data_IF_302854444345
#
_entry.id   IF_302854444345
#
_cell.length_a   1.000
_cell.length_b   1.000
_cell.length_c   1.000
_cell.angle_alpha   90.00
_cell.angle_beta   90.00
_cell.angle_gamma   90.00
#
_symmetry.space_group_name_H-M   'P 1'
#
loop_
_entity.id
_entity.type
_entity.pdbx_description
1 polymer ?
#
# COMPACT_ATOMS: atom_id res chain seq x y z
N UNK A 1 -30.90 -25.32 -31.30
CA UNK A 1 -29.55 -25.30 -31.18
C UNK A 1 -29.40 -23.59 -30.73
N UNK A 2 -29.81 -23.50 -29.45
CA UNK A 2 -29.72 -21.42 -28.74
C UNK A 2 -29.72 -22.06 -27.49
N UNK A 3 -28.43 -22.75 -26.81
CA UNK A 3 -28.51 -23.47 -24.92
C UNK A 3 -27.29 -23.41 -24.41
N UNK A 4 -26.11 -23.27 -25.54
CA UNK A 4 -24.92 -23.38 -24.57
C UNK A 4 -24.23 -22.01 -24.04
N UNK A 5 -24.59 -20.59 -24.77
CA UNK A 5 -23.98 -19.52 -24.50
C UNK A 5 -24.64 -19.03 -23.43
N UNK A 6 -25.99 -19.42 -22.61
CA UNK A 6 -26.08 -18.51 -21.03
C UNK A 6 -25.66 -19.13 -19.97
N UNK A 7 -24.72 -20.58 -20.22
CA UNK A 7 -23.78 -20.62 -19.23
C UNK A 7 -22.47 -20.63 -18.95
N UNK A 8 -21.95 -20.12 -19.82
CA UNK A 8 -20.61 -19.38 -19.93
C UNK A 8 -20.45 -18.05 -19.01
N UNK A 9 -21.86 -17.25 -19.20
CA UNK A 9 -22.13 -16.22 -18.45
C UNK A 9 -22.13 -15.85 -17.22
N UNK A 10 -22.99 -17.10 -16.23
CA UNK A 10 -23.19 -17.34 -15.12
C UNK A 10 -22.02 -17.30 -14.13
N UNK A 11 -21.01 -18.47 -15.02
CA UNK A 11 -20.08 -18.90 -14.19
C UNK A 11 -18.72 -18.17 -13.82
N UNK A 12 -18.81 -17.10 -14.52
CA UNK A 12 -17.79 -15.16 -14.52
C UNK A 12 -18.03 -14.92 -13.52
N UNK A 13 -19.42 -14.23 -13.36
CA UNK A 13 -20.02 -13.92 -11.83
C UNK A 13 -20.12 -13.81 -10.66
N UNK A 14 -19.13 -15.49 -10.29
CA UNK A 14 -19.29 -16.35 -9.08
C UNK A 14 -17.48 -16.19 -8.54
N UNK A 15 -16.76 -15.54 -9.60
CA UNK A 15 -15.22 -15.68 -9.51
C UNK A 15 -14.84 -13.47 -8.97
N UNK A 16 -15.75 -13.28 -9.45
CA UNK A 16 -15.56 -11.72 -8.78
C UNK A 16 -16.09 -11.54 -7.73
N UNK A 17 -15.80 -12.30 -6.49
CA UNK A 17 -15.25 -11.43 -5.37
C UNK A 17 -14.31 -10.57 -5.37
N UNK A 18 -14.34 -9.10 -6.13
CA UNK A 18 -13.56 -7.62 -6.16
C UNK A 18 -14.46 -7.52 -4.95
N UNK A 19 -13.66 -7.34 -4.06
CA UNK A 19 -13.78 -6.46 -2.61
C UNK A 19 -13.03 -5.66 -3.36
N UNK A 20 -13.53 -4.38 -4.50
CA UNK A 20 -13.05 -3.39 -4.75
C UNK A 20 -13.38 -2.59 -3.24
N UNK A 21 -12.64 -2.90 -2.11
CA UNK A 21 -12.57 -1.32 -1.41
C UNK A 21 -12.35 -0.28 -2.06
N UNK A 22 -13.28 0.28 -2.39
CA UNK A 22 -13.53 1.56 -3.79
C UNK A 22 -12.69 2.33 -3.59
N UNK A 23 -12.37 3.22 -2.16
CA UNK A 23 -11.58 3.86 -1.75
C UNK A 23 -10.12 3.35 -0.71
N UNK A 24 -9.31 3.38 -1.56
CA UNK A 24 -7.95 2.76 -0.38
C UNK A 24 -7.99 3.81 0.71
N UNK A 25 -8.52 4.92 0.95
CA UNK A 25 -8.38 5.54 2.78
C UNK A 25 -9.07 4.59 3.48
N UNK A 26 -10.55 3.56 2.86
CA UNK A 26 -11.59 2.92 3.76
C UNK A 26 -10.44 2.12 4.47
N UNK A 27 -9.34 1.77 4.42
CA UNK A 27 -8.56 0.86 5.26
C UNK A 27 -8.42 1.18 6.42
N UNK A 28 -8.69 0.40 7.49
CA UNK A 28 -8.67 0.64 8.85
C UNK A 28 -6.85 0.57 9.40
N UNK A 29 -6.41 1.20 10.24
CA UNK A 29 -5.08 1.59 10.35
C UNK A 29 -4.49 1.42 11.85
N UNK A 30 -3.90 0.72 12.32
CA UNK A 30 -3.31 0.90 13.34
C UNK A 30 -2.09 1.78 13.20
N UNK A 31 -2.01 2.17 14.92
CA UNK A 31 -1.00 3.25 14.98
C UNK A 31 0.52 3.14 14.78
N UNK A 32 0.56 1.96 13.57
CA UNK A 32 1.75 1.65 13.88
C UNK A 32 2.97 2.58 12.92
N UNK A 33 3.65 3.17 13.96
CA UNK A 33 4.66 4.40 13.37
C UNK A 33 6.22 3.56 13.08
N UNK A 34 6.12 2.20 13.29
CA UNK A 34 7.46 1.67 12.24
C UNK A 34 7.95 2.52 10.77
N UNK A 35 8.57 2.93 10.80
CA UNK A 35 9.17 3.35 9.13
C UNK A 35 9.64 2.45 8.49
N UNK A 36 9.62 2.15 7.06
CA UNK A 36 10.04 1.41 6.22
C UNK A 36 10.39 1.99 5.01
N UNK A 37 11.74 1.90 4.48
CA UNK A 37 12.72 2.61 3.37
C UNK A 37 12.07 1.19 2.18
N UNK A 38 11.17 2.28 1.39
CA UNK A 38 11.14 1.40 -0.09
C UNK A 38 10.96 1.85 -1.35
N UNK A 39 11.35 1.13 -2.32
CA UNK A 39 11.25 1.34 -3.95
C UNK A 39 10.65 0.97 -4.88
N UNK A 40 10.45 1.57 -5.84
CA UNK A 40 9.21 1.63 -6.78
C UNK A 40 9.90 0.95 -8.19
N UNK A 41 8.92 0.59 -9.13
CA UNK A 41 9.77 -0.15 -10.50
C UNK A 41 10.61 1.02 -11.44
N UNK A 42 10.53 2.18 -11.02
CA UNK A 42 11.43 3.44 -11.06
C UNK A 42 12.91 3.45 -10.97
N UNK A 43 12.82 2.87 -9.70
CA UNK A 43 13.83 3.18 -8.79
C UNK A 43 14.02 4.49 -7.91
N UNK A 44 12.59 4.96 -7.92
CA UNK A 44 13.02 5.85 -6.92
C UNK A 44 12.31 5.16 -5.25
N UNK A 45 12.72 6.12 -4.35
CA UNK A 45 13.35 5.34 -2.57
C UNK A 45 12.56 6.48 -2.63
N UNK A 46 11.33 5.94 -1.10
CA UNK A 46 10.45 6.57 -0.55
C UNK A 46 10.22 5.91 0.88
N UNK A 47 9.91 6.74 1.91
CA UNK A 47 9.83 6.06 3.45
C UNK A 47 8.35 5.99 3.49
N UNK A 48 8.27 5.12 4.09
CA UNK A 48 6.48 4.84 4.59
C UNK A 48 6.73 4.75 6.13
N UNK A 49 5.92 5.55 6.53
CA UNK A 49 5.68 5.65 8.25
C UNK A 49 4.01 4.43 8.39
N UNK A 50 4.74 3.25 8.90
CA UNK A 50 3.50 2.19 9.04
C UNK A 50 3.48 1.81 7.93
N UNK A 51 2.54 0.38 8.21
CA UNK A 51 2.09 -0.43 7.86
C UNK A 51 0.78 0.20 6.38
N UNK A 52 0.02 0.67 7.04
CA UNK A 52 -0.80 1.93 6.63
C UNK A 52 -0.86 2.78 5.78
N UNK A 53 0.28 3.37 5.92
CA UNK A 53 0.96 4.41 4.69
C UNK A 53 1.11 3.78 3.55
N UNK A 54 2.14 2.87 3.58
CA UNK A 54 2.40 2.01 2.96
C UNK A 54 1.27 1.11 1.75
N UNK A 55 0.19 0.30 2.77
CA UNK A 55 -0.78 -0.22 2.05
C UNK A 55 -1.72 0.14 1.21
N UNK A 56 -1.91 2.12 1.67
CA UNK A 56 -2.23 2.76 0.79
C UNK A 56 -1.70 3.33 -0.37
N UNK A 57 -0.59 3.27 -0.21
CA UNK A 57 0.35 3.23 -1.57
C UNK A 57 0.29 2.53 -2.56
N UNK A 58 0.04 0.99 -1.87
CA UNK A 58 -0.24 0.01 -3.07
C UNK A 58 -1.41 0.05 -3.40
N UNK A 59 -2.12 0.53 -2.89
CA UNK A 59 -3.88 0.52 -3.30
C UNK A 59 -3.80 1.75 -4.29
N UNK A 60 -3.31 2.93 -4.11
CA UNK A 60 -3.80 4.38 -4.86
C UNK A 60 -2.72 3.73 -6.77
N UNK A 61 -2.04 3.13 -6.15
CA UNK A 61 -0.30 3.24 -7.26
C UNK A 61 0.05 1.53 -7.40
N UNK A 62 -1.55 0.70 -8.01
CA UNK A 62 -0.94 -0.33 -7.94
C UNK A 62 0.16 -0.70 -9.65
N UNK A 63 0.27 0.39 -9.94
CA UNK A 63 1.28 0.15 -11.28
C UNK A 63 3.11 0.40 -11.08
N UNK A 64 3.21 1.08 -10.09
CA UNK A 64 4.42 1.43 -9.39
C UNK A 64 5.17 0.39 -8.95
N UNK A 65 4.49 -0.60 -8.67
CA UNK A 65 5.27 -1.92 -7.64
C UNK A 65 6.13 -1.95 -6.40
N UNK A 66 5.79 -1.27 -5.52
CA UNK A 66 6.44 -0.95 -4.59
C UNK A 66 6.89 -1.95 -3.87
N UNK A 67 8.33 -1.71 -3.40
CA UNK A 67 8.96 -2.70 -2.62
C UNK A 67 9.17 -2.52 -1.45
N UNK A 68 9.57 -3.43 -0.73
CA UNK A 68 10.18 -2.56 1.01
C UNK A 68 11.53 -3.12 0.52
N UNK A 69 12.49 -2.07 1.02
CA UNK A 69 13.86 -2.39 0.71
C UNK A 69 14.77 -3.13 2.26
N UNK A 70 14.08 -1.98 3.23
CA UNK A 70 14.70 -2.21 4.64
C UNK A 70 13.71 -1.59 5.77
N UNK A 71 13.52 -2.26 7.37
CA UNK A 71 12.91 -1.30 7.65
C UNK A 71 13.40 0.00 8.37
N UNK A 72 13.21 1.43 8.54
CA UNK A 72 13.44 2.37 8.82
C UNK A 72 13.44 3.65 7.45
N UNK A 73 14.37 4.54 7.58
CA UNK A 73 13.93 5.61 7.29
C UNK A 73 14.88 5.26 5.72
N UNK A 74 14.32 6.18 4.65
CA UNK A 74 15.30 6.00 3.58
C UNK A 74 16.87 7.29 3.37
N UNK A 75 17.62 6.59 3.12
CA UNK A 75 19.13 7.84 2.80
C UNK A 75 18.37 9.00 2.11
N UNK A 76 18.70 10.04 2.76
CA UNK A 76 18.18 11.46 2.11
C UNK A 76 17.31 11.77 2.64
N UNK A 77 16.18 11.34 3.18
CA UNK A 77 15.42 11.41 3.74
C UNK A 77 15.47 12.15 5.44
N UNK A 78 16.54 12.97 5.86
CA UNK A 78 16.75 13.41 6.56
C UNK A 78 15.67 14.57 7.23
N UNK A 79 15.05 14.59 7.25
CA UNK A 79 14.17 15.65 7.45
C UNK A 79 13.18 15.17 8.42
N UNK A 80 12.72 13.60 7.77
CA UNK A 80 12.29 12.49 8.51
C UNK A 80 12.80 12.57 9.52
N UNK A 81 13.90 11.83 9.71
CA UNK A 81 14.55 12.28 10.99
C UNK A 81 14.19 13.17 12.53
N UNK A 82 14.26 14.31 11.52
CA UNK A 82 14.58 15.49 12.38
C UNK A 82 13.00 15.36 13.51
N UNK A 83 11.46 14.88 12.54
CA UNK A 83 10.58 14.93 13.19
C UNK A 83 10.68 14.22 14.41
N UNK A 84 11.35 12.72 14.14
CA UNK A 84 11.47 11.38 15.30
C UNK A 84 12.41 12.21 16.47
N UNK A 85 13.29 13.06 16.18
CA UNK A 85 14.10 13.89 17.35
C UNK A 85 13.38 14.76 17.98
N UNK A 86 12.03 15.15 17.36
CA UNK A 86 11.35 16.26 18.20
C UNK A 86 10.42 15.71 18.91
N UNK A 87 9.58 14.41 18.30
CA UNK A 87 8.96 13.78 18.60
C UNK A 87 9.07 12.50 19.86
N UNK A 88 10.44 12.21 19.79
CA UNK A 88 11.01 11.24 21.11
C UNK A 88 11.68 12.21 22.36
N UNK A 89 11.40 13.36 22.77
CA UNK A 89 11.42 14.23 23.80
C UNK A 89 10.06 14.53 24.55
N UNK A 90 9.35 13.71 24.29
CA UNK A 90 8.11 13.78 25.17
C UNK A 90 7.40 12.49 26.16
N UNK A 91 8.18 11.88 27.11
CA UNK A 91 8.47 11.41 27.73
C UNK A 91 9.51 11.14 28.91
#
# INVERSE_FOLDING_TARGET
MKGVIAVTILAIALCTNIVLAKNCDDVPCHLDAIPSCTVDVSGNMHTYIGSCSFHRALCRHPEKKIRILHLGICPGDENLIEFKKKSSFDY
#
